data_IF_544204739268
#
_entry.id   IF_544204739268
#
_cell.length_a   1.000
_cell.length_b   1.000
_cell.length_c   1.000
_cell.angle_alpha   90.00
_cell.angle_beta   90.00
_cell.angle_gamma   90.00
#
_symmetry.space_group_name_H-M   'P 1'
#
loop_
_entity.id
_entity.type
_entity.pdbx_description
1 polymer ?
#
# COMPACT_ATOMS: atom_id res chain seq x y z
N UNK A 1 -19.76 20.38 -23.72
CA UNK A 1 -19.01 19.66 -24.09
C UNK A 1 -19.69 17.92 -24.34
N UNK A 2 -18.73 17.98 -25.62
CA UNK A 2 -19.61 16.68 -25.99
C UNK A 2 -19.24 15.34 -25.15
N UNK A 3 -20.04 14.46 -25.16
CA UNK A 3 -19.59 12.97 -24.48
C UNK A 3 -19.38 12.88 -25.88
N UNK A 4 -17.65 12.41 -25.85
CA UNK A 4 -17.50 11.49 -27.21
C UNK A 4 -17.66 10.00 -26.85
N UNK A 5 -18.82 9.62 -27.58
CA UNK A 5 -19.07 7.72 -27.99
C UNK A 5 -17.82 6.86 -27.51
N UNK A 6 -17.54 6.57 -26.34
CA UNK A 6 -16.83 5.42 -25.80
C UNK A 6 -16.78 4.45 -26.73
N UNK A 7 -15.96 3.89 -27.40
CA UNK A 7 -16.08 2.55 -28.13
C UNK A 7 -16.11 1.70 -27.33
N UNK A 8 -16.99 0.22 -28.20
CA UNK A 8 -17.32 -0.56 -27.52
C UNK A 8 -15.89 -1.36 -26.92
N UNK A 9 -15.10 -1.77 -27.52
CA UNK A 9 -13.68 -2.11 -26.93
C UNK A 9 -13.37 -1.33 -25.70
N UNK A 10 -13.52 -0.14 -25.46
CA UNK A 10 -13.25 0.92 -24.29
C UNK A 10 -13.96 0.37 -23.46
N UNK A 11 -15.36 0.47 -23.45
CA UNK A 11 -16.48 -0.12 -22.27
C UNK A 11 -16.41 -1.34 -21.84
N UNK A 12 -16.19 -2.62 -22.75
CA UNK A 12 -15.91 -3.35 -22.31
C UNK A 12 -14.46 -3.34 -21.48
N UNK A 13 -13.37 -3.40 -22.10
CA UNK A 13 -11.82 -2.93 -20.98
C UNK A 13 -12.24 -2.19 -19.44
N UNK A 14 -12.95 -1.46 -19.73
CA UNK A 14 -13.43 -0.40 -18.26
C UNK A 14 -14.00 -1.41 -17.51
N UNK A 15 -15.50 -1.73 -18.26
CA UNK A 15 -16.09 -3.42 -17.24
C UNK A 15 -15.28 -4.29 -16.50
N UNK A 16 -14.33 -5.03 -17.42
CA UNK A 16 -13.40 -5.84 -17.14
C UNK A 16 -12.30 -5.23 -15.58
N UNK A 17 -12.02 -3.95 -16.53
CA UNK A 17 -11.22 -3.26 -15.08
C UNK A 17 -11.98 -3.21 -13.85
N UNK A 18 -12.91 -2.95 -13.97
CA UNK A 18 -14.04 -2.63 -12.84
C UNK A 18 -14.53 -4.00 -12.30
N UNK A 19 -14.86 -5.16 -12.48
CA UNK A 19 -14.45 -6.42 -12.57
C UNK A 19 -13.44 -6.72 -11.29
N UNK A 20 -12.29 -6.67 -11.90
CA UNK A 20 -10.87 -7.25 -11.58
C UNK A 20 -11.03 -6.28 -9.69
N UNK A 21 -11.41 -4.70 -10.26
CA UNK A 21 -10.78 -4.14 -8.63
C UNK A 21 -11.86 -4.52 -7.46
N UNK A 22 -12.71 -5.20 -8.33
CA UNK A 22 -14.31 -5.92 -7.41
C UNK A 22 -13.63 -6.60 -6.12
N UNK A 23 -12.96 -7.63 -6.97
CA UNK A 23 -12.37 -8.48 -6.12
C UNK A 23 -11.87 -8.03 -4.66
N UNK A 24 -11.98 -9.24 -3.89
CA UNK A 24 -11.34 -8.84 -2.38
C UNK A 24 -9.98 -9.66 -2.43
N UNK A 25 -9.47 -9.35 -1.38
CA UNK A 25 -7.97 -9.95 -1.03
C UNK A 25 -7.50 -11.54 -0.50
N UNK A 26 -7.21 -12.04 -1.47
CA UNK A 26 -7.00 -13.63 -0.92
C UNK A 26 -6.43 -13.71 0.63
N UNK A 27 -6.54 -14.54 1.32
CA UNK A 27 -5.52 -14.58 2.67
C UNK A 27 -4.21 -14.82 2.42
N UNK A 28 -3.63 -14.95 0.79
CA UNK A 28 -2.17 -14.85 0.83
C UNK A 28 -1.45 -13.72 0.50
N UNK A 29 -2.47 -12.96 0.56
CA UNK A 29 -2.00 -11.35 0.20
C UNK A 29 -2.09 -10.55 1.70
N UNK A 30 -2.49 -11.29 2.47
CA UNK A 30 -3.08 -10.29 4.01
C UNK A 30 -1.78 -11.11 4.89
N UNK A 31 -1.27 -10.11 6.00
CA UNK A 31 -0.70 -10.20 6.86
C UNK A 31 -0.85 -9.84 8.65
N UNK A 32 -0.67 -10.50 9.45
CA UNK A 32 -1.11 -9.78 10.71
C UNK A 32 0.47 -9.10 11.70
N UNK A 33 -0.18 -8.22 12.38
CA UNK A 33 0.51 -7.86 13.46
C UNK A 33 0.15 -7.40 14.87
N UNK A 34 0.94 -7.53 15.64
CA UNK A 34 0.47 -7.18 17.21
C UNK A 34 -0.43 -5.59 17.27
N UNK A 35 -1.57 -5.12 18.03
CA UNK A 35 -1.82 -3.78 18.15
C UNK A 35 -1.30 -3.55 18.92
N UNK A 36 -0.90 -1.70 18.57
CA UNK A 36 -0.60 -1.00 20.14
C UNK A 36 -1.10 -1.50 21.35
N UNK A 37 -0.01 -1.36 22.61
CA UNK A 37 -0.50 -2.04 23.90
C UNK A 37 -1.31 -3.46 24.43
N UNK A 38 -0.89 -4.11 23.64
CA UNK A 38 -1.70 -5.62 23.34
C UNK A 38 -2.53 -5.80 22.87
N UNK A 39 -3.38 -4.54 21.84
CA UNK A 39 -4.74 -4.31 21.35
C UNK A 39 -4.67 -5.67 20.18
N UNK A 40 -6.17 -5.73 19.47
CA UNK A 40 -6.27 -6.54 18.97
C UNK A 40 -5.10 -6.45 17.80
N UNK A 41 -4.82 -7.87 17.22
CA UNK A 41 -3.89 -8.09 15.94
C UNK A 41 -4.29 -6.87 15.16
N UNK A 42 -3.58 -5.85 14.22
CA UNK A 42 -4.05 -5.51 12.79
C UNK A 42 -3.91 -5.80 11.73
N UNK A 43 -5.02 -6.64 10.71
CA UNK A 43 -4.74 -7.01 9.51
C UNK A 43 -4.17 -6.19 7.94
N UNK A 44 -3.29 -6.14 7.56
CA UNK A 44 -2.41 -5.21 6.70
C UNK A 44 -2.28 -6.00 5.37
N UNK A 45 -1.78 -5.52 4.19
CA UNK A 45 -1.13 -5.96 3.49
C UNK A 45 0.13 -5.55 2.76
N UNK A 46 0.86 -5.85 2.75
CA UNK A 46 2.92 -5.62 2.42
C UNK A 46 2.73 -4.99 1.48
N UNK A 47 3.47 -3.74 1.34
CA UNK A 47 3.90 -3.08 0.11
C UNK A 47 3.98 -3.68 -0.91
N UNK A 48 4.91 -4.58 -1.17
CA UNK A 48 5.37 -5.09 -2.74
C UNK A 48 4.14 -5.89 -2.97
N UNK A 49 3.43 -6.30 -1.83
CA UNK A 49 2.18 -6.83 -2.92
C UNK A 49 1.14 -6.42 -3.68
N UNK A 50 1.18 -5.09 -2.98
CA UNK A 50 0.34 -4.23 -3.46
C UNK A 50 0.53 -3.73 -4.59
N UNK A 51 2.46 -3.38 -5.16
CA UNK A 51 2.46 -3.12 -6.13
C UNK A 51 2.49 -3.75 -7.04
N UNK A 52 2.98 -4.86 -6.77
CA UNK A 52 2.50 -6.35 -7.78
C UNK A 52 0.65 -6.24 -8.27
N UNK A 53 -0.40 -6.18 -7.32
CA UNK A 53 -1.45 -6.29 -7.87
C UNK A 53 -1.91 -4.97 -8.90
N UNK A 54 -1.14 -3.72 -8.34
CA UNK A 54 -1.41 -2.59 -9.15
C UNK A 54 -0.63 -2.79 -10.48
N UNK A 55 0.61 -3.08 -10.57
CA UNK A 55 1.02 -3.72 -12.06
C UNK A 55 0.22 -4.84 -12.72
N UNK A 56 -0.11 -5.94 -11.99
CA UNK A 56 -1.28 -6.72 -12.55
C UNK A 56 -2.66 -6.23 -13.29
N UNK A 57 -3.15 -5.22 -12.67
CA UNK A 57 -4.30 -5.01 -12.57
C UNK A 57 -4.12 -3.45 -13.56
N UNK A 58 -3.28 -2.64 -13.67
CA UNK A 58 -3.37 -1.78 -14.66
C UNK A 58 -1.79 -1.83 -16.05
N UNK A 59 -1.21 -2.73 -15.45
CA UNK A 59 0.21 -3.42 -16.33
C UNK A 59 1.21 -2.40 -15.51
N UNK A 60 2.36 -2.67 -16.00
CA UNK A 60 3.61 -2.00 -15.38
C UNK A 60 3.65 -0.60 -16.00
N UNK A 61 3.22 -0.41 -17.03
CA UNK A 61 2.98 0.86 -17.38
C UNK A 61 1.66 2.05 -17.89
N UNK A 62 0.82 1.13 -16.48
CA UNK A 62 -0.82 1.78 -16.72
C UNK A 62 -0.57 2.77 -15.70
N UNK A 63 -0.12 2.73 -14.57
CA UNK A 63 -0.13 3.28 -13.24
C UNK A 63 1.81 3.90 -12.71
N UNK A 64 1.67 5.29 -12.03
CA UNK A 64 2.65 5.90 -11.62
C UNK A 64 2.39 6.30 -10.32
N UNK A 65 3.45 6.29 -9.41
CA UNK A 65 3.30 7.57 -8.55
C UNK A 65 4.67 8.67 -8.18
N UNK A 66 3.97 9.52 -7.47
CA UNK A 66 4.80 10.82 -7.53
C UNK A 66 4.52 11.31 -6.09
N UNK A 67 5.39 11.63 -5.33
CA UNK A 67 5.98 12.72 -3.71
C UNK A 67 5.39 13.75 -3.82
N UNK A 68 4.04 14.03 -3.47
CA UNK A 68 3.37 15.44 -3.75
C UNK A 68 4.24 16.41 -2.18
N UNK A 69 4.46 15.49 -1.23
CA UNK A 69 5.13 16.47 -0.12
C UNK A 69 5.59 15.19 1.11
N UNK A 70 6.34 15.80 1.16
CA UNK A 70 7.38 14.58 2.88
C UNK A 70 7.99 15.78 3.80
N UNK A 71 7.17 15.72 4.79
CA UNK A 71 7.47 16.60 5.78
C UNK A 71 7.85 15.94 7.32
N UNK A 72 8.97 16.68 7.77
CA UNK A 72 9.56 15.90 9.20
C UNK A 72 8.36 16.56 10.09
N UNK A 73 7.35 16.19 10.65
CA UNK A 73 6.57 16.41 11.79
C UNK A 73 7.29 16.62 12.79
N UNK A 74 8.24 15.84 13.83
CA UNK A 74 8.74 16.27 14.34
C UNK A 74 10.16 15.04 14.75
N UNK A 75 11.61 15.38 15.07
CA UNK A 75 12.53 15.01 15.62
C UNK A 75 13.01 15.19 16.89
N UNK A 76 13.00 14.25 17.84
CA UNK A 76 13.20 14.19 19.38
C UNK A 76 14.24 13.42 19.81
N UNK A 77 15.55 13.93 20.08
CA UNK A 77 16.27 13.40 21.02
C UNK A 77 16.66 13.40 22.55
N UNK A 78 16.67 12.19 23.01
CA UNK A 78 16.69 12.42 24.47
C UNK A 78 17.98 12.82 25.08
N UNK A 79 18.32 13.99 25.27
CA UNK A 79 19.53 14.49 25.48
C UNK A 79 20.87 13.37 26.37
N UNK A 80 20.14 12.13 27.44
CA UNK A 80 20.49 11.71 28.03
C UNK A 80 21.36 10.55 27.48
N UNK A 81 19.93 9.47 26.63
CA UNK A 81 20.59 8.29 25.82
C UNK A 81 20.54 8.21 24.58
N UNK A 82 20.21 9.81 23.68
CA UNK A 82 20.68 10.08 22.45
C UNK A 82 19.71 9.27 21.86
N UNK A 83 18.87 8.41 22.42
CA UNK A 83 17.27 8.26 21.61
C UNK A 83 16.85 9.06 20.60
N UNK A 84 16.15 8.55 19.56
CA UNK A 84 15.43 9.66 18.75
C UNK A 84 13.98 8.78 18.18
N UNK A 85 13.12 9.70 18.85
CA UNK A 85 11.77 9.53 18.24
C UNK A 85 12.13 10.70 17.08
N UNK A 86 11.00 9.97 15.84
CA UNK A 86 10.79 10.72 14.37
C UNK A 86 9.94 10.09 14.09
N UNK A 87 8.91 11.21 13.32
CA UNK A 87 7.76 11.08 13.09
C UNK A 87 7.68 11.77 11.49
N UNK A 88 6.77 10.85 10.35
CA UNK A 88 7.31 11.85 9.16
C UNK A 88 6.29 11.86 8.15
N UNK A 89 5.19 12.90 7.69
CA UNK A 89 4.07 12.47 7.20
C UNK A 89 4.90 12.57 5.32
N UNK A 90 4.35 11.67 4.64
CA UNK A 90 4.07 11.60 3.07
C UNK A 90 2.99 12.18 2.86
N UNK A 91 2.94 12.53 1.16
CA UNK A 91 1.54 12.48 1.05
C UNK A 91 2.25 12.17 -0.74
N UNK A 92 1.13 11.48 -1.17
CA UNK A 92 1.65 10.61 -2.42
C UNK A 92 0.67 10.62 -3.73
N UNK A 93 0.55 10.76 -4.63
CA UNK A 93 -0.45 10.72 -6.05
C UNK A 93 0.02 9.64 -6.37
N UNK A 94 -0.96 8.56 -6.64
CA UNK A 94 -1.09 7.83 -7.39
C UNK A 94 -1.83 8.07 -9.10
N UNK A 95 -1.56 8.09 -10.13
CA UNK A 95 -1.77 8.22 -11.50
C UNK A 95 -2.27 7.51 -12.32
N UNK A 96 -3.21 7.04 -13.08
CA UNK A 96 -3.13 5.78 -14.14
C UNK A 96 -3.27 6.29 -15.45
N UNK A 97 -2.86 5.67 -16.65
CA UNK A 97 -2.90 6.25 -18.02
C UNK A 97 -3.17 7.42 -18.59
N UNK A 98 -5.22 7.71 -17.96
CA UNK A 98 -5.87 8.05 -18.62
C UNK A 98 -5.97 9.22 -17.76
N UNK A 99 -5.20 9.69 -16.90
CA UNK A 99 -5.14 10.93 -15.76
C UNK A 99 -5.63 10.81 -14.81
N UNK A 100 -6.65 9.72 -14.14
CA UNK A 100 -7.39 9.58 -13.08
C UNK A 100 -6.37 9.53 -11.98
N UNK A 101 -6.41 9.76 -10.71
CA UNK A 101 -5.99 10.06 -9.69
C UNK A 101 -6.49 10.29 -8.39
N UNK A 102 -5.33 9.35 -7.51
CA UNK A 102 -6.19 9.77 -5.78
C UNK A 102 -4.89 9.94 -4.89
N UNK A 103 -4.72 10.80 -4.10
CA UNK A 103 -3.52 11.51 -3.16
C UNK A 103 -4.30 10.86 -1.98
N UNK A 104 -2.98 10.17 -1.22
CA UNK A 104 -3.57 10.24 0.40
C UNK A 104 -2.30 10.19 0.65
N UNK A 105 -2.28 10.44 2.59
CA UNK A 105 -1.32 10.61 3.43
C UNK A 105 -0.95 9.38 3.78
N UNK A 106 0.58 9.14 4.23
CA UNK A 106 1.16 8.47 5.17
C UNK A 106 2.02 8.53 6.00
N UNK A 107 2.62 7.87 6.84
CA UNK A 107 2.61 7.93 8.12
C UNK A 107 4.12 7.21 8.36
N UNK A 108 5.39 7.53 8.98
CA UNK A 108 6.14 7.17 9.30
C UNK A 108 6.85 7.06 10.52
N UNK A 109 6.54 6.43 12.01
CA UNK A 109 6.96 6.74 13.20
C UNK A 109 8.28 5.53 13.37
N UNK A 110 8.76 5.92 14.39
CA UNK A 110 10.17 5.23 14.94
C UNK A 110 10.40 5.98 16.67
N UNK A 111 10.14 5.45 17.49
CA UNK A 111 10.13 5.72 18.76
C UNK A 111 12.01 5.09 19.49
N UNK A 112 12.57 5.51 20.08
CA UNK A 112 14.05 4.97 20.75
C UNK A 112 14.94 4.44 19.75
N UNK A 113 14.88 5.45 18.70
CA UNK A 113 16.15 5.00 17.56
C UNK A 113 17.33 4.73 17.99
N UNK A 114 18.13 4.10 17.28
CA UNK A 114 19.59 4.56 18.13
C UNK A 114 20.29 5.40 17.16
N UNK A 115 19.93 6.23 15.98
CA UNK A 115 20.77 7.30 15.98
C UNK A 115 20.15 7.50 14.80
N UNK A 116 19.83 8.85 14.29
CA UNK A 116 18.93 9.81 13.49
C UNK A 116 19.09 9.80 12.56
N UNK A 117 19.99 9.10 11.55
CA UNK A 117 19.91 9.03 10.61
C UNK A 117 19.62 7.30 10.00
N UNK A 118 19.11 6.70 10.48
CA UNK A 118 18.71 5.13 10.41
C UNK A 118 16.85 5.36 11.05
N UNK A 119 16.66 6.27 11.86
CA UNK A 119 15.80 6.57 12.07
C UNK A 119 14.79 7.56 10.79
N UNK A 120 15.46 8.43 10.21
CA UNK A 120 14.68 9.19 9.33
C UNK A 120 14.82 8.46 7.93
N UNK A 121 16.01 7.08 7.85
CA UNK A 121 15.76 6.58 6.59
C UNK A 121 14.23 5.54 6.85
N UNK A 122 14.36 5.24 7.99
CA UNK A 122 13.03 4.22 8.31
C UNK A 122 11.76 4.98 7.48
N UNK A 123 11.69 5.95 9.23
CA UNK A 123 10.32 6.64 8.63
C UNK A 123 9.74 7.59 7.33
N UNK A 124 11.14 8.13 6.64
CA UNK A 124 11.00 7.99 4.94
C UNK A 124 10.25 6.96 3.98
N UNK A 125 10.89 5.90 4.58
CA UNK A 125 10.49 4.86 3.80
C UNK A 125 8.92 4.14 3.87
N UNK A 126 8.79 4.06 5.11
CA UNK A 126 7.39 3.85 5.47
C UNK A 126 6.28 4.72 5.46
N UNK A 127 6.55 6.26 5.42
CA UNK A 127 5.36 7.02 5.15
C UNK A 127 5.07 6.93 3.65
N UNK A 128 6.15 6.66 2.33
CA UNK A 128 6.24 6.57 1.49
C UNK A 128 5.42 5.70 1.26
N UNK A 129 5.62 4.30 1.76
CA UNK A 129 5.27 3.22 1.47
C UNK A 129 3.66 3.36 2.08
N UNK A 130 3.11 3.57 2.81
CA UNK A 130 2.00 3.39 3.90
C UNK A 130 1.45 4.76 2.36
N UNK A 131 1.38 5.74 2.42
CA UNK A 131 1.13 6.73 1.50
C UNK A 131 0.55 6.10 -0.13
N UNK A 132 1.67 5.43 -0.59
CA UNK A 132 0.90 4.25 -1.97
C UNK A 132 0.46 3.72 -1.55
N UNK A 133 0.06 2.43 -0.66
CA UNK A 133 -1.16 1.66 -0.45
C UNK A 133 -2.77 2.04 -0.19
N UNK A 134 -2.40 3.57 0.66
CA UNK A 134 -3.50 4.60 0.99
C UNK A 134 -3.92 4.76 -0.24
N UNK A 135 -3.36 5.42 -0.98
CA UNK A 135 -3.80 5.98 -2.46
C UNK A 135 -4.70 5.03 -3.43
N UNK A 136 -3.71 3.68 -3.39
CA UNK A 136 -4.10 2.99 -3.92
C UNK A 136 -5.45 2.10 -3.29
N UNK A 137 -5.79 2.24 -2.48
CA UNK A 137 -7.13 1.12 -2.14
C UNK A 137 -8.23 2.35 -2.85
N UNK A 138 -7.88 3.23 -2.87
CA UNK A 138 -9.21 3.78 -3.26
C UNK A 138 -9.86 3.63 -4.95
N UNK A 139 -9.35 2.79 -5.78
CA UNK A 139 -9.32 2.35 -6.59
C UNK A 139 -9.73 0.92 -6.27
N UNK A 140 -10.31 0.65 -5.53
CA UNK A 140 -10.88 -1.02 -5.34
C UNK A 140 -10.48 -1.88 -4.29
N UNK A 141 -11.43 -2.98 -3.72
CA UNK A 141 -11.29 -3.86 -2.97
C UNK A 141 -9.64 -4.52 -2.90
N UNK A 142 -9.83 -5.06 -4.48
CA UNK A 142 -8.43 -5.97 -4.48
C UNK A 142 -6.87 -5.21 -4.37
N UNK A 143 -6.99 -3.70 -4.35
CA UNK A 143 -6.05 -3.03 -3.75
C UNK A 143 -5.98 -2.30 -2.70
N UNK A 144 -6.50 -3.12 -2.19
CA UNK A 144 -6.97 -3.00 -0.59
C UNK A 144 -7.54 -2.23 0.47
N UNK A 145 -8.71 -2.08 -0.31
CA UNK A 145 -10.11 -1.12 0.52
C UNK A 145 -11.09 -2.23 1.30
N UNK A 146 -10.69 -3.91 0.75
CA UNK A 146 -11.52 -4.56 1.56
C UNK A 146 -10.79 -4.77 3.35
N UNK A 147 -10.23 -4.32 3.25
CA UNK A 147 -9.58 -4.54 4.66
C UNK A 147 -9.80 -3.54 5.68
N UNK A 148 -10.72 -2.77 5.22
CA UNK A 148 -11.30 -1.46 5.63
C UNK A 148 -12.68 -2.10 6.26
N UNK A 149 -12.96 -3.27 5.63
CA UNK A 149 -14.28 -3.79 6.53
C UNK A 149 -13.83 -4.75 7.22
N UNK A 150 -14.40 -4.57 8.44
CA UNK A 150 -13.78 -4.46 9.61
C UNK A 150 -14.52 -6.49 9.60
N UNK A 151 -15.44 -6.87 9.25
CA UNK A 151 -15.71 -8.24 8.75
C UNK A 151 -15.35 -8.94 8.11
N UNK A 152 -14.79 -8.52 6.95
CA UNK A 152 -14.12 -9.38 6.00
C UNK A 152 -12.43 -9.71 6.28
N UNK A 153 -12.13 -8.74 7.35
CA UNK A 153 -10.96 -8.75 7.76
C UNK A 153 -10.88 -9.55 8.99
N UNK A 154 -11.88 -10.12 9.59
CA UNK A 154 -12.12 -11.04 10.59
C UNK A 154 -12.17 -12.49 10.00
N UNK A 155 -13.03 -12.66 8.96
CA UNK A 155 -13.18 -13.87 8.34
C UNK A 155 -12.05 -13.97 7.55
N UNK A 156 -11.56 -13.32 6.56
CA UNK A 156 -10.29 -14.08 5.58
C UNK A 156 -8.84 -14.55 6.10
N UNK A 157 -8.61 -13.94 7.49
CA UNK A 157 -7.54 -14.62 8.36
C UNK A 157 -8.09 -16.15 9.00
N UNK A 158 -9.35 -16.46 9.10
CA UNK A 158 -9.79 -18.20 9.27
C UNK A 158 -9.63 -18.92 8.47
N UNK A 159 -9.14 -18.28 6.71
CA UNK A 159 -9.18 -19.26 5.94
C UNK A 159 -7.91 -19.78 5.84
N UNK A 160 -7.28 -21.08 6.01
CA UNK A 160 -6.07 -21.41 5.41
C UNK A 160 -5.49 -21.96 4.42
N UNK A 161 -4.26 -20.97 4.57
CA UNK A 161 -3.65 -21.06 3.17
C UNK A 161 -3.11 -22.61 3.41
N UNK A 162 -2.73 -23.04 1.79
CA UNK A 162 -1.78 -23.90 1.71
C UNK A 162 -0.50 -24.07 1.88
N UNK A 163 0.26 -24.35 2.32
CA UNK A 163 1.64 -24.25 2.18
C UNK A 163 2.05 -23.83 1.51
N UNK A 164 2.63 -22.72 0.42
CA UNK A 164 3.00 -22.62 -1.10
C UNK A 164 4.37 -23.05 -0.72
N UNK A 165 4.11 -24.22 -2.04
CA UNK A 165 5.37 -25.02 -2.31
C UNK A 165 6.32 -24.52 -3.10
N UNK A 166 7.13 -24.58 -1.88
CA UNK A 166 8.48 -23.51 -2.31
C UNK A 166 9.03 -24.09 -3.66
N UNK A 167 8.91 -23.04 -4.57
CA UNK A 167 10.55 -22.86 -5.73
C UNK A 167 9.90 -21.62 -7.18
N UNK A 168 10.14 -20.57 -6.68
CA UNK A 168 10.53 -19.14 -7.80
C UNK A 168 11.50 -20.32 -8.72
N UNK A 169 11.71 -20.83 -10.00
CA UNK A 169 12.70 -21.21 -10.83
C UNK A 169 13.47 -19.37 -10.83
N UNK A 170 14.40 -19.43 -10.55
CA UNK A 170 15.71 -17.95 -10.77
C UNK A 170 15.60 -17.81 -11.77
N UNK A 171 15.10 -16.68 -12.22
CA UNK A 171 15.15 -16.18 -13.82
C UNK A 171 16.24 -15.29 -13.41
N UNK A 172 17.30 -15.71 -12.90
CA UNK A 172 18.93 -14.52 -13.10
C UNK A 172 18.14 -13.76 -14.31
N UNK A 173 18.08 -12.48 -14.90
CA UNK A 173 18.46 -12.18 -15.65
C UNK A 173 20.10 -11.99 -15.51
N UNK A 174 21.50 -12.15 -16.11
CA UNK A 174 22.38 -11.97 -15.84
C UNK A 174 22.33 -10.71 -16.87
#
# INVERSE_FOLDING_TARGET
MAYQELSEATTLKIANLQAKLNQKLGPEYISQRPGPGGGPKLTYAEGWKIINLANEVFGFNGWSSSIVNLTTDFIDVNPETKRCNISITAIVRVTLRDGVYHEDLGHGLIENAKSKGQGLAKCKKEAVTDAIKRALRNFGNLLGNCLYDKSYAQEVVKIKVPPVSGHPRRVAVS
#
